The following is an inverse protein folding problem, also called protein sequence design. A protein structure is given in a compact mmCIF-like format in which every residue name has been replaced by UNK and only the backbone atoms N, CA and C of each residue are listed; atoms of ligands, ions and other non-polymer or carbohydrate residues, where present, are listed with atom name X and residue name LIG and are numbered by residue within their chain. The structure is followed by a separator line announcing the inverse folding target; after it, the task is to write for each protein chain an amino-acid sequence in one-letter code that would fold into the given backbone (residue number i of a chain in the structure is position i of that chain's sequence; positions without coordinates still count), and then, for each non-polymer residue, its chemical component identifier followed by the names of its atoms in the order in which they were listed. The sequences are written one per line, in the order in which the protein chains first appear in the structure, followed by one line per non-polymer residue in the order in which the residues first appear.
data_IF_805467641840
#
_entry.id   IF_805467641840
#
_cell.length_a   1.000
_cell.length_b   1.000
_cell.length_c   1.000
_cell.angle_alpha   90.00
_cell.angle_beta   90.00
_cell.angle_gamma   90.00
#
_symmetry.space_group_name_H-M   'P 1'
#
loop_
_entity.id
_entity.type
_entity.pdbx_description
1 polymer ?
#
# COMPACT_ATOMS: atom_id res chain seq x y z
N UNK A 1 1.38 13.76 -8.54
CA UNK A 1 0.68 12.58 -7.72
C UNK A 1 1.32 13.21 -6.10
N UNK A 2 2.12 13.57 -5.94
CA UNK A 2 3.64 13.61 -4.73
C UNK A 2 3.24 15.26 -4.56
N UNK A 3 3.22 16.06 -5.72
CA UNK A 3 3.75 17.33 -5.54
C UNK A 3 2.44 18.08 -4.92
N UNK A 4 1.36 17.89 -5.44
CA UNK A 4 -0.13 18.62 -4.99
C UNK A 4 -0.62 18.30 -3.33
N UNK A 5 0.36 17.18 -2.97
CA UNK A 5 -0.06 17.01 -1.70
C UNK A 5 1.42 17.66 -0.78
N UNK A 6 1.98 17.89 -1.31
CA UNK A 6 3.69 18.29 -0.70
C UNK A 6 4.36 17.33 -0.03
N UNK A 7 4.26 16.23 -0.51
CA UNK A 7 5.07 15.11 -0.04
C UNK A 7 6.43 14.76 -0.59
N UNK A 8 6.78 15.91 -1.40
CA UNK A 8 8.15 15.44 -2.68
C UNK A 8 9.34 14.52 -1.11
N UNK A 9 9.13 15.66 0.25
CA UNK A 9 10.11 14.88 0.62
C UNK A 9 10.18 13.73 1.99
N UNK A 10 8.50 13.36 1.68
CA UNK A 10 8.37 12.01 2.02
C UNK A 10 7.18 10.97 1.67
N UNK A 11 7.39 11.28 0.36
CA UNK A 11 7.02 10.26 -0.64
C UNK A 11 8.27 9.93 -1.97
N UNK A 12 9.00 9.27 -1.65
CA UNK A 12 10.07 9.12 -2.86
C UNK A 12 10.05 7.74 -3.32
N UNK A 13 10.16 8.04 -4.64
CA UNK A 13 10.69 6.58 -5.41
C UNK A 13 12.62 6.86 -5.81
N UNK A 14 13.80 6.18 -5.28
CA UNK A 14 14.74 6.59 -5.62
C UNK A 14 15.36 7.27 -4.75
N UNK A 15 16.13 6.73 -3.41
CA UNK A 15 16.14 7.71 -2.20
C UNK A 15 17.34 8.28 -2.50
N UNK A 16 17.22 10.04 -2.94
CA UNK A 16 18.97 10.41 -3.01
C UNK A 16 19.38 10.34 -1.51
N UNK A 17 20.61 11.08 -1.68
CA UNK A 17 21.75 10.95 -0.71
C UNK A 17 21.81 11.30 0.47
N UNK A 18 20.35 12.69 0.23
CA UNK A 18 20.74 13.57 1.74
C UNK A 18 19.53 13.26 2.26
N UNK A 19 18.74 12.16 1.57
CA UNK A 19 17.21 11.50 2.49
C UNK A 19 17.75 10.16 3.06
N UNK A 20 18.87 9.71 2.72
CA UNK A 20 19.41 8.45 3.55
C UNK A 20 19.46 8.27 4.69
N UNK A 21 19.94 9.31 5.57
CA UNK A 21 20.18 9.33 6.96
C UNK A 21 18.48 9.06 7.86
N UNK A 22 17.16 9.94 6.87
CA UNK A 22 15.81 9.69 7.29
C UNK A 22 15.47 8.49 7.14
N UNK A 23 15.81 7.13 6.47
CA UNK A 23 15.17 5.97 5.52
C UNK A 23 16.32 5.05 7.20
N UNK A 24 14.91 4.08 7.34
CA UNK A 24 14.76 3.34 8.51
C UNK A 24 15.22 2.09 7.59
N UNK A 25 16.37 1.41 8.54
CA UNK A 25 17.37 -0.30 8.01
C UNK A 25 16.04 -0.38 8.25
N UNK A 26 16.26 -1.78 6.73
CA UNK A 26 15.58 -3.28 6.37
C UNK A 26 15.93 -4.31 7.45
N UNK A 27 15.18 -4.69 8.42
CA UNK A 27 15.21 -5.47 9.15
C UNK A 27 14.79 -6.97 8.59
N UNK A 28 15.28 -7.87 7.64
CA UNK A 28 14.71 -9.38 6.72
C UNK A 28 14.31 -10.42 7.78
N UNK A 29 15.05 -10.50 9.35
CA UNK A 29 14.73 -11.35 10.07
C UNK A 29 13.60 -12.33 10.65
N UNK A 30 12.71 -11.76 10.42
CA UNK A 30 11.03 -12.46 10.53
C UNK A 30 11.14 -13.09 9.24
N UNK A 31 11.51 -13.18 7.87
CA UNK A 31 11.17 -14.04 6.18
C UNK A 31 11.86 -15.38 6.94
N UNK A 32 11.65 -16.08 7.09
CA UNK A 32 11.89 -17.71 7.47
C UNK A 32 12.17 -18.44 6.88
N UNK A 33 12.23 -17.98 5.46
CA UNK A 33 12.48 -18.97 4.42
C UNK A 33 13.83 -18.35 3.52
N UNK A 34 13.97 -16.61 3.48
CA UNK A 34 15.01 -16.07 3.03
C UNK A 34 15.43 -15.00 3.74
N UNK A 35 15.22 -14.79 4.59
CA UNK A 35 15.71 -13.19 5.34
C UNK A 35 17.20 -12.52 4.87
N UNK A 36 18.15 -13.16 4.34
CA UNK A 36 18.94 -12.50 3.87
C UNK A 36 18.59 -11.87 2.31
N UNK A 37 17.57 -12.06 1.69
CA UNK A 37 17.03 -11.67 0.29
C UNK A 37 16.22 -10.43 0.73
N UNK A 38 15.69 -10.23 1.63
CA UNK A 38 14.82 -8.37 1.84
C UNK A 38 16.12 -7.77 2.33
N UNK A 39 17.21 -8.17 3.59
CA UNK A 39 17.96 -7.11 3.77
C UNK A 39 18.72 -7.19 2.10
N UNK A 40 19.05 -8.10 1.56
CA UNK A 40 20.53 -7.78 0.29
C UNK A 40 19.61 -7.21 -0.80
N UNK A 41 18.88 -7.64 -0.63
CA UNK A 41 17.96 -6.78 -2.15
C UNK A 41 17.12 -5.24 -1.82
N UNK A 42 16.36 -5.33 -0.96
CA UNK A 42 15.87 -4.00 -0.70
C UNK A 42 16.30 -3.00 0.23
N UNK A 43 17.37 -3.88 0.72
CA UNK A 43 18.40 -2.81 2.11
C UNK A 43 19.81 -2.70 1.38
N UNK A 44 20.04 -2.69 -0.22
CA UNK A 44 20.89 -2.77 -0.83
C UNK A 44 21.20 -1.31 -1.51
N UNK A 45 21.97 -0.43 -1.76
CA UNK A 45 22.05 1.09 -1.83
C UNK A 45 21.79 0.93 -2.91
N UNK A 46 21.89 0.07 -4.33
CA UNK A 46 21.55 0.15 -5.66
C UNK A 46 19.80 0.24 -5.46
N UNK A 47 19.05 -1.04 -5.11
CA UNK A 47 17.86 -0.73 -4.85
C UNK A 47 17.47 0.04 -4.46
N UNK A 48 18.29 1.11 -3.21
CA UNK A 48 17.22 2.37 -2.68
C UNK A 48 17.06 3.57 -3.61
N UNK A 49 18.56 3.70 -4.14
CA UNK A 49 18.55 4.77 -5.36
C UNK A 49 18.40 4.66 -6.66
N UNK A 50 17.54 3.32 -7.23
CA UNK A 50 17.41 2.80 -8.02
C UNK A 50 15.60 3.61 -8.53
N UNK A 51 15.58 3.49 -10.00
CA UNK A 51 14.22 4.19 -9.82
C UNK A 51 13.25 2.69 -9.85
N UNK A 52 12.72 2.08 -9.25
CA UNK A 52 11.88 1.04 -9.10
C UNK A 52 10.48 1.18 -8.36
N UNK A 53 9.49 1.73 -9.29
CA UNK A 53 8.16 1.89 -8.40
C UNK A 53 7.52 1.10 -8.29
N UNK A 54 7.68 -0.36 -9.07
CA UNK A 54 7.35 -1.48 -8.16
C UNK A 54 7.79 -1.91 -6.47
N UNK A 55 8.50 -1.69 -5.91
CA UNK A 55 9.98 -2.38 -5.13
C UNK A 55 10.33 -1.10 -4.05
N UNK A 56 10.64 -0.42 -4.29
CA UNK A 56 11.47 0.76 -3.49
C UNK A 56 10.74 2.54 -3.57
N UNK A 57 9.67 2.17 -3.07
CA UNK A 57 8.63 3.65 -2.44
C UNK A 57 9.28 3.75 -0.89
N UNK A 58 9.60 4.33 -0.84
CA UNK A 58 9.91 5.42 1.06
C UNK A 58 8.81 6.07 0.82
N UNK A 59 8.52 6.07 1.95
CA UNK A 59 6.90 6.85 2.45
C UNK A 59 6.97 7.21 4.34
N UNK A 60 6.90 7.86 5.17
CA UNK A 60 6.28 8.17 6.01
C UNK A 60 4.89 7.37 6.40
N UNK A 61 4.43 6.65 7.12
CA UNK A 61 3.12 6.16 7.40
C UNK A 61 1.60 7.18 6.88
N UNK A 62 2.12 8.42 7.38
CA UNK A 62 1.37 9.92 7.01
C UNK A 62 1.06 10.33 5.79
N UNK A 63 2.25 10.39 5.33
CA UNK A 63 2.36 10.40 3.39
C UNK A 63 1.84 9.58 2.77
N UNK A 64 1.53 8.41 3.18
CA UNK A 64 1.31 7.25 2.43
C UNK A 64 -0.72 7.46 2.78
N UNK A 65 -0.88 7.54 4.12
CA UNK A 65 -2.36 7.55 4.96
C UNK A 65 -2.84 8.66 4.25
N UNK A 66 -2.13 10.15 3.73
CA UNK A 66 -2.85 11.00 2.57
C UNK A 66 -2.85 11.35 1.24
N UNK A 67 -1.96 10.26 0.95
CA UNK A 67 -1.80 10.01 -0.66
C UNK A 67 -3.46 9.19 -0.86
N UNK A 68 -3.77 7.81 -0.12
CA UNK A 68 -4.65 7.37 -0.06
C UNK A 68 -6.19 8.06 -0.28
N UNK A 69 -5.84 9.23 1.14
CA UNK A 69 -6.96 9.97 1.16
C UNK A 69 -7.38 11.06 0.46
N UNK A 70 -6.49 11.63 -0.39
CA UNK A 70 -6.87 12.72 -1.42
C UNK A 70 -7.09 11.50 -2.59
N UNK A 71 -7.44 10.53 -2.93
CA UNK A 71 -8.11 9.60 -3.87
C UNK A 71 -9.81 9.40 -3.33
N UNK A 72 -10.06 9.63 -2.18
CA UNK A 72 -11.46 9.55 -1.83
C UNK A 72 -11.77 11.09 -2.53
N UNK A 73 -13.45 10.97 -2.65
CA UNK A 73 -14.21 11.60 -2.99
C UNK A 73 -14.11 13.36 -2.05
N UNK A 74 -13.87 12.99 -1.07
CA UNK A 74 -13.64 14.34 -0.30
C UNK A 74 -12.52 15.15 -0.25
N UNK A 75 -11.47 14.19 -0.84
CA UNK A 75 -9.74 14.76 -0.83
C UNK A 75 -9.62 14.87 0.95
N UNK A 76 -7.87 15.54 0.27
CA UNK A 76 -7.17 16.11 1.97
C UNK A 76 -7.23 17.73 1.54
N UNK A 77 -7.73 18.38 2.44
CA UNK A 77 -6.71 19.40 2.72
C UNK A 77 -6.87 20.09 1.08
N UNK A 78 -8.69 20.19 0.72
CA UNK A 78 -8.53 21.14 -0.76
C UNK A 78 -7.95 20.19 -1.94
N UNK A 79 -6.88 19.08 -1.64
CA UNK A 79 -6.21 18.36 -2.94
C UNK A 79 -7.22 17.17 -2.53
N UNK A 80 -7.71 16.68 -4.50
CA UNK A 80 -8.25 15.37 -4.79
C UNK A 80 -7.60 15.03 -6.05
N UNK A 81 -7.06 13.75 -5.99
CA UNK A 81 -6.22 12.96 -7.16
C UNK A 81 -6.76 12.64 -8.07
N UNK A 82 -7.76 12.21 -8.19
CA UNK A 82 -8.65 11.40 -9.01
C UNK A 82 -10.29 12.04 -9.41
N UNK A 83 -10.62 12.71 -9.91
CA UNK A 83 -12.17 12.63 -9.99
C UNK A 83 -12.69 11.18 -10.15
N UNK A 84 -14.10 11.55 -9.10
CA UNK A 84 -15.18 10.72 -8.79
C UNK A 84 -15.34 9.54 -9.94
N UNK A 85 -15.35 9.61 -11.52
CA UNK A 85 -15.61 8.71 -12.25
C UNK A 85 -14.49 7.96 -12.00
N UNK A 86 -13.41 8.53 -12.23
CA UNK A 86 -12.26 8.24 -12.56
C UNK A 86 -11.49 6.79 -11.62
N UNK A 87 -11.93 7.37 -10.16
CA UNK A 87 -11.80 6.52 -8.88
C UNK A 87 -12.88 5.16 -9.01
N UNK A 88 -14.12 5.66 -9.73
CA UNK A 88 -15.55 4.33 -9.58
C UNK A 88 -14.65 3.38 -10.52
N UNK A 89 -14.16 3.76 -11.81
CA UNK A 89 -13.62 2.50 -12.77
C UNK A 89 -12.29 2.06 -12.74
N UNK A 90 -11.66 2.81 -11.97
CA UNK A 90 -10.08 2.30 -11.09
C UNK A 90 -10.55 1.29 -10.23
N UNK A 91 -11.63 1.18 -9.16
CA UNK A 91 -12.15 0.42 -8.01
C UNK A 91 -13.11 -1.06 -8.70
N UNK A 92 -13.44 -0.54 -9.70
CA UNK A 92 -14.28 -2.23 -10.67
C UNK A 92 -13.06 -3.02 -11.24
N UNK A 93 -13.91 -4.50 -10.25
CA UNK A 93 -12.70 -5.10 -10.85
C UNK A 93 -12.56 -5.67 -12.06
N UNK A 94 -11.35 -5.65 -12.66
CA UNK A 94 -10.52 -5.77 -13.97
C UNK A 94 -10.20 -7.48 -14.43
N UNK A 95 -10.84 -8.23 -13.46
CA UNK A 95 -10.26 -9.87 -13.80
C UNK A 95 -11.45 -10.76 -14.35
N UNK A 96 -11.08 -11.36 -15.67
CA UNK A 96 -11.72 -11.86 -16.64
C UNK A 96 -12.30 -13.41 -16.11
N UNK A 97 -12.72 -14.07 -15.65
CA UNK A 97 -13.32 -15.31 -15.59
C UNK A 97 -12.37 -16.48 -16.09
N UNK A 98 -11.58 -16.27 -17.19
CA UNK A 98 -10.82 -17.42 -17.81
C UNK A 98 -9.17 -16.74 -17.04
N UNK A 99 -8.96 -15.56 -16.45
CA UNK A 99 -7.62 -15.53 -16.30
C UNK A 99 -7.07 -16.61 -15.16
N UNK A 100 -5.91 -17.02 -15.06
CA UNK A 100 -5.80 -18.01 -13.92
C UNK A 100 -5.41 -17.62 -12.85
N UNK A 101 -5.44 -17.81 -11.82
CA UNK A 101 -5.71 -17.42 -10.35
C UNK A 101 -4.27 -18.16 -9.87
N UNK A 102 -3.24 -17.08 -9.72
CA UNK A 102 -1.98 -17.48 -9.08
C UNK A 102 -2.29 -18.37 -8.01
N UNK A 103 -0.99 -19.27 -7.61
CA UNK A 103 -1.18 -19.81 -6.07
C UNK A 103 -1.00 -19.18 -4.92
N UNK A 104 -2.10 -18.92 -3.83
CA UNK A 104 -1.65 -17.81 -2.74
C UNK A 104 -3.03 -16.82 -3.02
N UNK A 105 -3.38 -16.84 -3.97
CA UNK A 105 -5.31 -16.41 -3.83
C UNK A 105 -5.59 -14.41 -3.76
N UNK A 106 -4.54 -13.98 -3.06
CA UNK A 106 -4.75 -12.40 -3.41
C UNK A 106 -4.68 -11.15 -4.58
N UNK A 107 -3.73 -12.09 -5.52
CA UNK A 107 -4.07 -11.20 -6.95
C UNK A 107 -5.32 -11.51 -7.66
N UNK A 108 -6.40 -11.93 -7.24
CA UNK A 108 -7.72 -12.17 -8.19
C UNK A 108 -8.68 -11.12 -8.15
N UNK A 109 -8.18 -9.80 -7.54
CA UNK A 109 -9.03 -8.82 -6.76
C UNK A 109 -8.47 -7.44 -7.14
N UNK A 110 -8.41 -7.24 -8.38
CA UNK A 110 -7.63 -6.08 -9.04
C UNK A 110 -8.46 -5.12 -9.67
N UNK A 111 -8.73 -4.02 -9.37
CA UNK A 111 -8.77 -2.56 -10.32
C UNK A 111 -7.55 -2.76 -11.04
N UNK A 112 -7.71 -0.80 -11.51
CA UNK A 112 -6.76 -0.79 -12.13
C UNK A 112 -5.88 -0.07 -11.12
N UNK A 113 -4.84 -1.09 -11.01
CA UNK A 113 -3.63 -0.41 -9.67
C UNK A 113 -3.73 -0.88 -8.29
N UNK A 114 -4.74 -1.30 -8.13
CA UNK A 114 -5.28 -1.34 -6.73
C UNK A 114 -5.79 -2.73 -6.36
N UNK A 115 -5.34 -3.23 -5.14
CA UNK A 115 -5.99 -4.56 -4.79
C UNK A 115 -7.40 -4.05 -4.13
N UNK A 116 -8.38 -4.60 -4.08
CA UNK A 116 -9.50 -4.60 -4.24
C UNK A 116 -10.15 -5.35 -2.73
N UNK A 117 -11.19 -4.57 -1.36
CA UNK A 117 -11.68 -5.18 -1.09
C UNK A 117 -12.85 -4.61 -0.43
N UNK A 118 -13.84 -5.34 0.53
CA UNK A 118 -15.50 -5.32 0.52
C UNK A 118 -15.84 -6.38 0.95
N UNK A 119 -17.06 -6.15 1.54
CA UNK A 119 -18.24 -6.71 1.70
C UNK A 119 -19.11 -8.22 0.22
N UNK A 120 -19.40 -9.06 -0.05
CA UNK A 120 -19.99 -9.67 -0.85
C UNK A 120 -20.77 -8.93 -1.32
N UNK A 121 -20.85 -8.26 -3.07
CA UNK A 121 -21.58 -7.66 -3.34
C UNK A 121 -21.07 -5.85 -3.73
N UNK A 122 -20.00 -5.72 -2.93
CA UNK A 122 -19.39 -4.53 -3.09
C UNK A 122 -17.47 -4.19 -3.01
N UNK A 123 -17.19 -5.24 -3.71
CA UNK A 123 -16.33 -5.29 -4.12
C UNK A 123 -15.40 -4.19 -4.76
N UNK A 124 -14.36 -3.35 -3.88
CA UNK A 124 -14.02 -1.96 -4.02
C UNK A 124 -14.55 -0.76 -3.57
N UNK A 125 -15.62 -1.41 -2.36
CA UNK A 125 -15.45 -0.58 -1.16
C UNK A 125 -14.27 -0.20 -0.40
N UNK A 126 -12.93 -0.63 -0.38
CA UNK A 126 -12.07 -0.65 0.20
C UNK A 126 -10.94 -1.18 -1.20
N UNK A 127 -9.87 -0.03 -1.44
CA UNK A 127 -8.88 -0.20 -2.16
C UNK A 127 -7.45 0.32 -1.83
N UNK A 128 -6.45 -0.25 -2.36
CA UNK A 128 -5.29 -0.10 -1.91
C UNK A 128 -4.30 -1.44 -1.97
N UNK A 129 -2.75 -1.14 -1.83
CA UNK A 129 -2.20 -2.07 -1.73
C UNK A 129 -0.81 -2.05 -1.00
N UNK A 130 -0.85 -3.31 -0.37
CA UNK A 130 0.47 -4.09 0.48
C UNK A 130 1.46 -4.58 -0.19
N UNK A 131 2.64 -4.03 0.34
CA UNK A 131 3.56 -4.69 -0.03
C UNK A 131 4.62 -5.97 0.41
N UNK A 132 5.30 -6.63 -0.07
CA UNK A 132 5.96 -8.17 0.40
C UNK A 132 6.46 -8.03 2.04
N UNK A 133 6.97 -6.85 2.36
CA UNK A 133 7.45 -6.50 3.74
C UNK A 133 6.20 -6.48 4.63
N UNK A 134 5.25 -6.09 4.23
CA UNK A 134 3.66 -5.82 5.13
C UNK A 134 3.64 -4.57 5.50
N UNK A 135 4.38 -3.31 4.93
CA UNK A 135 3.69 -2.12 4.27
C UNK A 135 2.52 -2.08 4.11
N UNK A 136 1.47 -1.53 3.71
CA UNK A 136 0.09 -0.90 3.63
C UNK A 136 -0.48 0.26 3.51
N UNK A 137 -1.41 0.65 2.43
CA UNK A 137 -1.69 2.03 2.19
C UNK A 137 -3.06 1.94 1.36
N UNK A 138 -4.24 2.04 2.43
CA UNK A 138 -5.39 2.07 1.79
C UNK A 138 -6.75 2.73 1.83
N UNK A 139 -8.02 2.99 1.36
CA UNK A 139 -8.59 3.92 1.77
C UNK A 139 -10.09 2.83 1.54
N UNK A 140 -10.93 3.48 2.39
CA UNK A 140 -12.54 2.83 2.59
C UNK A 140 -13.59 4.23 2.40
N UNK A 141 -14.27 3.86 0.74
CA UNK A 141 -15.11 4.52 -0.15
C UNK A 141 -16.32 4.99 1.45
N UNK A 142 -16.76 3.84 1.90
CA UNK A 142 -17.43 4.25 2.77
C UNK A 142 -17.70 4.70 3.80
N UNK A 143 -16.12 4.47 4.42
CA UNK A 143 -16.16 5.68 5.51
C UNK A 143 -15.51 6.89 5.61
N UNK A 144 -14.69 6.69 4.37
CA UNK A 144 -14.04 8.05 4.12
C UNK A 144 -12.91 7.90 4.85
N UNK A 145 -12.15 7.06 5.53
CA UNK A 145 -11.07 6.75 5.93
C UNK A 145 -9.94 6.04 4.88
N UNK A 146 -8.73 6.64 5.35
CA UNK A 146 -7.43 6.50 5.10
C UNK A 146 -6.24 5.80 5.40
N UNK A 147 -5.68 4.69 5.49
CA UNK A 147 -4.80 4.06 6.26
C UNK A 147 -3.35 4.41 5.55
N UNK A 148 -2.33 4.54 6.02
CA UNK A 148 -0.92 4.11 6.19
C UNK A 148 -0.17 3.29 7.50
N UNK A 149 0.56 2.62 6.70
CA UNK A 149 1.24 1.40 7.93
C UNK A 149 2.04 1.03 7.47
N UNK A 150 3.68 1.82 7.80
CA UNK A 150 4.72 1.51 7.78
C UNK A 150 5.77 1.07 8.70
N UNK A 151 6.76 -0.11 8.41
CA UNK A 151 7.40 -1.16 9.12
C UNK A 151 8.59 -0.95 8.60
N UNK A 152 9.80 -1.37 9.14
CA UNK A 152 10.93 -1.67 9.04
C UNK A 152 11.55 -3.12 9.16
N UNK A 153 11.02 -3.85 10.25
CA UNK A 153 10.98 -5.14 10.40
C UNK A 153 9.80 -5.92 9.34
N UNK A 154 10.43 -6.44 8.31
CA UNK A 154 9.70 -7.01 7.21
C UNK A 154 9.43 -8.49 7.66
N UNK A 155 8.44 -8.80 7.03
CA UNK A 155 7.93 -10.11 7.83
C UNK A 155 6.85 -10.39 6.75
N UNK A 156 6.61 -11.51 5.98
CA UNK A 156 5.92 -12.32 4.34
C UNK A 156 4.38 -11.78 5.34
N UNK A 157 3.60 -11.69 4.45
CA UNK A 157 2.48 -11.10 4.15
C UNK A 157 1.30 -12.71 4.64
N UNK A 158 1.19 -12.22 6.26
CA UNK A 158 -0.08 -13.60 6.67
C UNK A 158 -1.05 -12.98 7.18
N UNK A 159 -1.75 -13.91 6.77
CA UNK A 159 -3.62 -13.42 6.62
C UNK A 159 -4.05 -12.98 8.26
N UNK A 160 -3.29 -13.73 8.87
CA UNK A 160 -2.84 -12.84 10.48
C UNK A 160 -1.85 -12.22 10.78
N UNK A 161 -2.59 -10.98 10.29
CA UNK A 161 -1.25 -9.72 10.63
C UNK A 161 -1.44 -8.69 11.74
N UNK A 162 -1.59 -9.02 13.39
CA UNK A 162 -1.77 -8.64 14.43
C UNK A 162 -2.01 -7.36 14.29
N UNK A 163 -1.38 -6.44 13.67
CA UNK A 163 -1.45 -5.05 13.91
C UNK A 163 -2.40 -4.35 13.40
N UNK A 164 -2.34 -5.13 11.95
CA UNK A 164 -3.79 -4.61 11.08
C UNK A 164 -4.72 -5.00 11.81
N UNK A 165 -5.10 -6.43 12.09
CA UNK A 165 -6.45 -6.41 12.84
C UNK A 165 -7.09 -5.74 13.86
N UNK A 166 -5.92 -5.59 14.70
CA UNK A 166 -6.26 -4.56 15.58
C UNK A 166 -6.66 -2.93 15.55
N UNK A 167 -6.11 -2.71 14.32
CA UNK A 167 -6.48 -1.12 13.59
C UNK A 167 -7.37 -0.75 12.98
N UNK A 168 -8.03 -2.51 12.42
CA UNK A 168 -9.42 -2.70 11.65
C UNK A 168 -10.37 -2.90 12.62
N UNK A 169 -10.33 -3.29 13.80
CA UNK A 169 -11.11 -3.55 15.06
C UNK A 169 -11.60 -2.12 15.71
N UNK A 170 -10.22 -1.32 16.02
CA UNK A 170 -10.40 0.20 16.52
C UNK A 170 -11.13 1.23 15.51
N UNK A 171 -11.08 0.84 13.89
CA UNK A 171 -11.32 1.62 13.64
C UNK A 171 -12.75 1.25 12.83
N UNK A 172 -13.25 0.08 12.94
CA UNK A 172 -14.49 -0.34 12.75
C UNK A 172 -14.75 -0.87 10.65
N UNK A 173 -13.10 -0.95 10.51
CA UNK A 173 -12.61 -1.52 9.12
C UNK A 173 -13.03 -3.05 8.84
N UNK A 174 -13.32 -3.77 8.11
CA UNK A 174 -13.23 -5.47 7.34
C UNK A 174 -11.73 -5.30 7.38
N UNK A 175 -10.59 -5.50 7.46
CA UNK A 175 -9.60 -6.19 6.95
C UNK A 175 -9.21 -7.23 6.06
N UNK A 176 -10.69 -7.70 5.68
CA UNK A 176 -10.99 -9.34 5.47
C UNK A 176 -9.80 -9.42 4.45
N UNK A 177 -8.60 -10.02 4.33
CA UNK A 177 -7.70 -10.65 3.48
C UNK A 177 -7.46 -9.70 2.11
N UNK A 178 -6.21 -9.28 2.37
CA UNK A 178 -5.60 -8.68 1.47
C UNK A 178 -4.17 -9.58 0.70
#
# INVERSE_FOLDING_TARGET
VIAPLGLEDEMIFGLPAAAEKRCASVDGTAFDQRPQWAEAFLGSEAVRRGFIPSANGFATATALARHYAALLVGGVDGVRLLAPATLERATVLQRHEDDPIPPGGCWNKFGLGYVLAGPEGDLGQMFGHGGAGGAEGLADRRTGLALGFTKNKLSPRHPDHPVRDRISRVLGLTLRHW
#
